data_IF_360321171400
#
_entry.id   IF_360321171400
#
_cell.length_a   1.000
_cell.length_b   1.000
_cell.length_c   1.000
_cell.angle_alpha   90.00
_cell.angle_beta   90.00
_cell.angle_gamma   90.00
#
_symmetry.space_group_name_H-M   'P 1'
#
loop_
_entity.id
_entity.type
_entity.pdbx_description
1 polymer ?
#
# COMPACT_ATOMS: atom_id res chain seq x y z
N UNK A 1 6.32 5.34 -4.53
CA UNK A 1 5.04 4.91 -5.36
C UNK A 1 4.08 4.44 -5.37
N UNK A 2 3.10 4.88 -6.14
CA UNK A 2 1.64 4.33 -6.05
C UNK A 2 0.81 4.52 -7.02
N UNK A 3 0.58 3.23 -7.26
CA UNK A 3 -0.39 3.22 -8.58
C UNK A 3 -2.29 2.74 -8.35
N UNK A 4 -2.93 3.44 -8.87
CA UNK A 4 -3.87 3.37 -9.49
C UNK A 4 -5.18 2.11 -9.58
N UNK A 5 -5.51 1.55 -9.12
CA UNK A 5 -6.49 0.43 -9.94
C UNK A 5 -6.77 0.79 -11.33
N UNK A 6 -7.17 2.10 -11.82
CA UNK A 6 -7.28 2.96 -13.19
C UNK A 6 -6.08 2.58 -14.16
N UNK A 7 -4.78 2.61 -13.35
CA UNK A 7 -3.28 2.18 -14.40
C UNK A 7 -2.93 0.50 -14.29
N UNK A 8 -3.96 0.10 -13.65
CA UNK A 8 -3.89 -1.94 -13.62
C UNK A 8 -4.79 -2.32 -15.05
N UNK A 9 -3.97 -3.42 -15.54
CA UNK A 9 -5.28 -4.37 -16.39
C UNK A 9 -5.52 -4.99 -15.36
N UNK A 10 -7.69 -5.06 -15.26
CA UNK A 10 -8.08 -5.94 -14.30
C UNK A 10 -9.01 -6.45 -15.71
N UNK A 11 -9.23 -7.87 -15.52
CA UNK A 11 -10.07 -8.75 -16.30
C UNK A 11 -11.35 -8.01 -15.81
N UNK A 12 -12.39 -7.53 -17.42
CA UNK A 12 -13.47 -7.75 -17.24
C UNK A 12 -13.73 -6.00 -16.93
N UNK A 13 -12.82 -5.45 -16.23
CA UNK A 13 -13.17 -3.82 -15.95
C UNK A 13 -14.09 -2.80 -16.66
N UNK A 14 -14.11 -2.77 -18.26
CA UNK A 14 -15.11 -2.54 -18.08
C UNK A 14 -16.82 -2.88 -18.34
N UNK A 15 -17.19 -4.10 -17.63
CA UNK A 15 -17.79 -4.32 -17.72
C UNK A 15 -18.94 -4.35 -16.51
N UNK A 16 -19.98 -3.51 -16.47
CA UNK A 16 -20.31 -3.22 -15.17
C UNK A 16 -21.07 -4.25 -14.26
N UNK A 17 -21.28 -5.53 -15.15
CA UNK A 17 -21.82 -6.42 -14.33
C UNK A 17 -20.55 -7.20 -13.21
N UNK A 18 -19.78 -7.32 -13.50
CA UNK A 18 -18.32 -7.34 -12.97
C UNK A 18 -17.91 -6.71 -11.91
N UNK A 19 -17.96 -5.17 -12.60
CA UNK A 19 -16.95 -4.00 -11.62
C UNK A 19 -18.06 -3.02 -12.23
N UNK A 20 -17.14 -1.82 -10.85
CA UNK A 20 -17.85 -0.68 -10.96
C UNK A 20 -16.91 0.18 -10.27
N UNK A 21 -16.38 1.20 -10.99
CA UNK A 21 -15.85 2.49 -10.14
C UNK A 21 -16.46 2.69 -9.15
N UNK A 22 -15.90 2.96 -7.99
CA UNK A 22 -16.36 3.69 -6.56
C UNK A 22 -15.83 4.93 -6.04
N UNK A 23 -16.29 6.27 -6.41
CA UNK A 23 -15.80 7.01 -5.44
C UNK A 23 -15.60 7.08 -4.06
N UNK A 24 -14.78 7.96 -3.30
CA UNK A 24 -14.06 7.67 -1.83
C UNK A 24 -13.04 8.13 -1.76
N UNK A 25 -13.14 9.29 -0.79
CA UNK A 25 -11.84 9.43 -0.03
C UNK A 25 -11.05 9.02 0.95
N UNK A 26 -11.06 7.58 1.12
CA UNK A 26 -10.57 6.83 1.59
C UNK A 26 -9.38 6.25 0.67
N UNK A 27 -9.61 6.44 0.09
CA UNK A 27 -8.71 6.05 -1.60
C UNK A 27 -7.32 7.10 -1.43
N UNK A 28 -6.51 7.42 -1.89
CA UNK A 28 -5.54 8.45 -2.74
C UNK A 28 -5.33 8.84 -4.09
N UNK A 29 -6.19 8.19 -5.04
CA UNK A 29 -7.00 8.36 -6.11
C UNK A 29 -8.60 8.54 -6.34
N UNK A 30 -8.97 9.08 -5.04
CA UNK A 30 -10.30 9.27 -4.73
C UNK A 30 -11.50 8.03 -5.31
N UNK A 31 -10.92 7.29 -6.07
CA UNK A 31 -11.44 5.91 -6.81
C UNK A 31 -10.83 4.75 -6.64
N UNK A 32 -11.60 3.50 -6.47
CA UNK A 32 -11.50 2.25 -6.21
C UNK A 32 -12.26 1.28 -7.18
N UNK A 33 -11.64 0.52 -7.43
CA UNK A 33 -12.40 -0.52 -8.38
C UNK A 33 -13.24 -1.67 -7.70
N UNK A 34 -14.25 -1.99 -7.35
CA UNK A 34 -15.24 -2.91 -6.81
C UNK A 34 -15.51 -4.20 -7.54
N UNK A 35 -15.52 -5.29 -7.01
CA UNK A 35 -15.81 -6.47 -7.89
C UNK A 35 -16.90 -6.82 -7.29
N UNK A 36 -18.40 -6.72 -8.23
CA UNK A 36 -19.38 -7.23 -7.61
C UNK A 36 -19.40 -8.85 -7.79
N UNK A 37 -19.03 -9.52 -9.08
CA UNK A 37 -19.11 -11.12 -9.12
C UNK A 37 -17.69 -11.33 -10.70
N UNK A 38 -17.41 -12.47 -10.33
CA UNK A 38 -16.48 -12.50 -11.25
C UNK A 38 -16.18 -14.59 -11.00
N UNK A 39 -15.76 -14.85 -12.10
CA UNK A 39 -15.09 -16.36 -11.80
C UNK A 39 -13.95 -16.38 -12.29
N UNK A 40 -13.24 -15.47 -13.00
CA UNK A 40 -11.99 -15.54 -13.42
C UNK A 40 -11.40 -14.22 -13.26
N UNK A 41 -10.82 -14.14 -11.75
CA UNK A 41 -10.21 -12.97 -11.25
C UNK A 41 -8.51 -12.89 -11.11
N UNK A 42 -8.43 -11.81 -12.26
CA UNK A 42 -6.82 -11.52 -12.42
C UNK A 42 -6.74 -9.78 -12.68
N UNK A 43 -5.60 -9.34 -11.61
CA UNK A 43 -5.24 -7.92 -12.22
C UNK A 43 -3.89 -7.76 -12.34
N UNK A 44 -3.45 -7.22 -13.35
CA UNK A 44 -1.87 -7.49 -13.84
C UNK A 44 -1.59 -5.56 -13.54
N UNK A 45 -0.11 -5.59 -13.29
CA UNK A 45 0.40 -4.50 -13.64
C UNK A 45 1.68 -4.47 -14.02
N UNK A 46 1.99 -3.16 -14.91
CA UNK A 46 3.37 -2.90 -15.39
C UNK A 46 4.32 -1.56 -15.08
N UNK A 47 4.93 -1.54 -14.15
CA UNK A 47 5.56 0.05 -14.39
C UNK A 47 7.21 -0.28 -14.78
N UNK A 48 7.30 0.84 -15.20
CA UNK A 48 8.75 1.17 -15.66
C UNK A 48 9.13 2.78 -15.20
N UNK A 49 10.25 2.67 -13.90
CA UNK A 49 10.83 3.92 -13.49
C UNK A 49 12.12 3.82 -12.94
N UNK A 50 13.05 5.09 -13.22
CA UNK A 50 14.24 5.04 -13.16
C UNK A 50 14.22 5.01 -11.13
N UNK A 51 14.12 4.13 -10.56
CA UNK A 51 14.08 3.99 -9.03
C UNK A 51 15.33 4.15 -8.65
N UNK A 52 15.64 5.16 -7.70
CA UNK A 52 16.94 5.18 -7.03
C UNK A 52 17.38 3.89 -6.58
N UNK A 53 18.78 3.66 -6.04
CA UNK A 53 19.53 2.58 -5.44
C UNK A 53 18.71 2.40 -3.79
N UNK A 54 17.69 1.44 -3.61
CA UNK A 54 17.01 0.80 -2.48
C UNK A 54 16.69 -0.37 -2.37
N UNK A 55 16.34 -0.91 -1.26
CA UNK A 55 15.62 -2.22 -1.55
C UNK A 55 14.08 -1.86 -1.30
N UNK A 56 13.24 -2.26 -1.99
CA UNK A 56 11.71 -1.92 -2.02
C UNK A 56 10.47 -2.98 -1.70
N UNK A 57 9.58 -2.29 -1.02
CA UNK A 57 8.69 -3.12 -0.64
C UNK A 57 7.09 -3.41 -2.09
N UNK A 58 6.84 -4.48 -2.55
CA UNK A 58 6.03 -4.30 -3.25
C UNK A 58 4.54 -4.65 -2.38
N UNK A 59 3.39 -4.01 -2.34
CA UNK A 59 2.20 -4.46 -1.72
C UNK A 59 0.61 -3.86 -2.10
N UNK A 60 0.10 -4.94 -2.21
CA UNK A 60 -1.75 -4.31 -2.58
C UNK A 60 -1.98 -3.90 -1.71
N UNK A 61 -3.19 -2.40 -1.82
CA UNK A 61 -3.80 -2.37 -0.79
C UNK A 61 -5.52 -2.15 -1.38
N UNK A 62 -5.89 -3.30 -0.67
CA UNK A 62 -7.39 -4.09 -0.84
C UNK A 62 -8.23 -3.73 0.38
N UNK A 63 -9.49 -3.83 0.01
CA UNK A 63 -10.84 -3.98 1.06
C UNK A 63 -11.63 -5.27 1.05
N UNK A 64 -11.98 -6.03 1.66
CA UNK A 64 -13.45 -7.45 1.75
C UNK A 64 -14.58 -6.23 2.20
N UNK A 65 -15.45 -6.31 1.52
CA UNK A 65 -17.10 -5.93 1.25
C UNK A 65 -17.06 -4.02 0.74
N UNK A 66 -18.06 -3.66 0.42
CA UNK A 66 -18.35 -2.60 0.36
C UNK A 66 -18.97 -1.53 1.29
N UNK A 67 -17.62 -0.70 1.33
CA UNK A 67 -18.01 0.72 2.64
C UNK A 67 -19.08 1.39 1.88
N UNK A 68 -18.98 2.31 3.12
CA UNK A 68 -20.10 3.62 2.72
C UNK A 68 -20.84 4.53 3.62
N UNK A 69 -20.83 5.83 3.82
CA UNK A 69 -21.04 6.90 4.50
C UNK A 69 -22.56 6.61 4.79
N UNK A 70 -22.92 6.17 5.79
CA UNK A 70 -24.33 6.64 6.57
C UNK A 70 -24.32 7.03 7.92
N UNK A 71 -24.98 8.23 8.00
CA UNK A 71 -25.28 9.30 8.63
C UNK A 71 -23.65 9.63 9.40
N UNK A 72 -22.77 10.08 8.48
CA UNK A 72 -21.81 10.61 9.16
C UNK A 72 -20.26 9.43 9.45
N UNK A 73 -21.12 7.92 9.86
CA UNK A 73 -20.29 6.72 10.03
C UNK A 73 -20.18 6.10 8.78
N UNK A 74 -18.69 5.43 8.90
CA UNK A 74 -17.80 4.77 8.06
C UNK A 74 -18.83 3.50 8.63
N UNK A 75 -19.54 2.65 7.41
CA UNK A 75 -20.19 1.02 7.28
C UNK A 75 -19.78 0.39 5.89
N UNK A 76 -19.82 -0.79 6.44
CA UNK A 76 -18.66 -1.93 5.22
C UNK A 76 -20.07 -2.89 5.55
N UNK A 77 -20.53 -3.38 4.22
CA UNK A 77 -21.63 -4.12 4.06
C UNK A 77 -20.53 -5.43 3.05
N UNK A 78 -20.81 -6.27 3.33
CA UNK A 78 -20.98 -7.60 2.67
C UNK A 78 -21.65 -8.57 1.87
N UNK A 79 -22.91 -8.57 1.99
CA UNK A 79 -23.69 -8.55 1.14
C UNK A 79 -23.50 -9.84 -0.14
N UNK A 80 -22.67 -8.72 -1.03
CA UNK A 80 -21.88 -9.43 -1.89
C UNK A 80 -20.47 -10.31 -1.76
N UNK A 81 -20.12 -10.09 -0.44
CA UNK A 81 -18.69 -10.21 -0.35
C UNK A 81 -18.76 -12.28 -0.09
N UNK A 82 -18.10 -13.23 -1.04
CA UNK A 82 -18.14 -14.33 -1.02
C UNK A 82 -16.58 -15.00 -2.06
N UNK A 83 -16.47 -16.07 -1.66
CA UNK A 83 -16.00 -17.09 -2.74
C UNK A 83 -14.30 -16.94 -2.31
N UNK A 84 -13.86 -15.96 -1.76
CA UNK A 84 -12.24 -15.69 -0.85
C UNK A 84 -11.99 -16.27 -0.08
N UNK A 85 -12.25 -17.38 0.75
CA UNK A 85 -12.18 -18.28 1.35
C UNK A 85 -11.97 -19.56 0.67
N UNK A 86 -12.29 -19.69 -0.56
CA UNK A 86 -12.06 -21.30 -1.36
C UNK A 86 -10.74 -21.70 -1.92
N UNK A 87 -9.54 -20.70 -2.15
CA UNK A 87 -9.06 -20.39 -2.47
C UNK A 87 -8.04 -19.50 -2.47
N UNK A 88 -6.59 -19.81 -2.33
CA UNK A 88 -5.61 -17.99 -2.07
C UNK A 88 -5.90 -17.82 -3.08
N UNK A 89 -5.63 -16.28 -2.85
CA UNK A 89 -5.24 -15.47 -3.71
C UNK A 89 -4.06 -15.42 -3.93
N UNK A 90 -3.25 -15.50 -4.65
CA UNK A 90 -1.71 -15.80 -5.51
C UNK A 90 -1.12 -13.90 -5.69
N UNK A 91 -0.24 -13.43 -5.02
CA UNK A 91 0.11 -12.25 -5.50
C UNK A 91 1.57 -12.19 -6.13
N UNK A 92 1.99 -11.64 -7.23
CA UNK A 92 3.31 -12.15 -7.65
C UNK A 92 4.01 -10.86 -7.71
N UNK A 93 5.11 -10.39 -8.09
CA UNK A 93 5.81 -9.93 -8.73
C UNK A 93 6.89 -10.37 -9.71
N UNK A 94 7.25 -9.62 -10.60
CA UNK A 94 9.33 -10.10 -11.24
C UNK A 94 9.73 -8.38 -11.42
N UNK A 95 11.00 -8.81 -11.82
CA UNK A 95 11.80 -7.24 -12.24
C UNK A 95 12.82 -7.52 -13.69
N UNK A 96 13.13 -6.30 -14.40
CA UNK A 96 13.91 -6.69 -15.51
C UNK A 96 15.10 -7.47 -15.06
N UNK A 97 15.46 -7.34 -14.10
CA UNK A 97 16.96 -8.19 -14.07
C UNK A 97 16.36 -9.59 -13.06
N UNK A 98 15.65 -9.90 -13.48
CA UNK A 98 15.40 -11.82 -12.76
C UNK A 98 14.68 -11.99 -11.43
N UNK A 99 14.38 -10.95 -10.38
CA UNK A 99 14.30 -10.84 -9.08
C UNK A 99 12.79 -11.15 -9.03
N UNK A 100 12.17 -11.91 -8.68
CA UNK A 100 10.37 -12.60 -8.53
C UNK A 100 10.71 -12.74 -6.80
N UNK A 101 8.93 -12.47 -6.37
CA UNK A 101 8.72 -12.84 -5.05
C UNK A 101 6.74 -13.36 -5.59
N UNK A 102 6.33 -14.62 -5.30
CA UNK A 102 5.03 -14.90 -4.33
C UNK A 102 4.78 -14.81 -2.99
N UNK A 103 3.06 -14.67 -2.77
CA UNK A 103 2.42 -14.89 -1.44
C UNK A 103 1.06 -14.95 -1.78
N UNK A 104 0.57 -16.09 -1.59
CA UNK A 104 -0.43 -16.99 -0.76
C UNK A 104 -1.11 -16.52 -0.47
N UNK A 105 -2.19 -16.30 0.26
CA UNK A 105 -3.42 -16.30 1.25
C UNK A 105 -4.66 -16.28 1.18
N UNK A 106 -5.35 -16.38 1.90
CA UNK A 106 -7.25 -16.01 2.19
C UNK A 106 -7.29 -14.71 1.86
N UNK A 107 -7.94 -14.32 1.14
CA UNK A 107 -8.37 -12.77 1.96
C UNK A 107 -9.63 -12.89 2.77
N UNK A 108 -9.99 -13.60 3.04
CA UNK A 108 -11.55 -13.55 4.37
C UNK A 108 -11.35 -15.24 4.73
N UNK A 109 -10.12 -14.93 5.46
CA UNK A 109 -9.61 -15.65 6.10
C UNK A 109 -10.08 -15.22 7.85
N UNK A 110 -11.44 -16.73 8.12
CA UNK A 110 -11.63 -16.45 9.71
C UNK A 110 -11.11 -17.01 10.39
N UNK A 111 -9.70 -17.39 10.25
CA UNK A 111 -8.80 -18.03 11.45
C UNK A 111 -8.53 -17.08 12.83
N UNK A 112 -9.10 -17.00 13.70
CA UNK A 112 -8.58 -15.89 15.16
C UNK A 112 -7.45 -16.17 15.74
N UNK A 113 -6.80 -15.29 15.82
CA UNK A 113 -5.53 -15.32 17.00
C UNK A 113 -5.61 -14.32 18.02
N UNK A 114 -6.85 -13.74 17.89
CA UNK A 114 -6.90 -12.35 19.47
C UNK A 114 -8.69 -12.83 19.96
N UNK A 115 -8.60 -12.80 21.32
CA UNK A 115 -10.10 -13.05 21.68
C UNK A 115 -10.83 -11.86 21.60
N UNK A 116 -10.25 -10.64 20.89
CA UNK A 116 -11.63 -9.46 20.50
C UNK A 116 -11.98 -9.51 19.03
N UNK A 117 -12.08 -11.28 18.23
CA UNK A 117 -12.75 -11.14 16.80
C UNK A 117 -12.82 -9.91 16.13
N UNK A 118 -11.62 -9.13 15.86
CA UNK A 118 -11.59 -8.38 14.90
C UNK A 118 -11.29 -8.83 13.14
N UNK A 119 -12.98 -9.24 12.93
CA UNK A 119 -12.99 -10.13 11.27
C UNK A 119 -11.87 -8.83 10.72
N UNK A 120 -11.10 -9.35 9.78
CA UNK A 120 -10.33 -8.90 8.59
C UNK A 120 -11.07 -8.16 7.63
N UNK A 121 -12.43 -8.32 7.86
CA UNK A 121 -13.74 -7.97 6.87
C UNK A 121 -14.16 -6.37 7.53
N UNK A 122 -13.95 -5.48 6.43
CA UNK A 122 -14.54 -3.55 6.32
C UNK A 122 -13.15 -3.59 6.86
N UNK A 123 -11.63 -3.33 7.10
CA UNK A 123 -10.67 -2.63 7.07
C UNK A 123 -9.87 -2.52 5.90
N UNK A 124 -9.13 -1.78 5.08
CA UNK A 124 -8.34 -1.73 4.14
C UNK A 124 -6.58 -2.43 4.61
N UNK A 125 -6.15 -3.07 4.14
CA UNK A 125 -5.22 -3.88 4.72
C UNK A 125 -4.64 -4.16 3.45
N UNK A 126 -2.89 -3.82 3.74
CA UNK A 126 -1.68 -3.68 2.55
C UNK A 126 -1.03 -5.39 2.66
N UNK A 127 -1.38 -6.14 1.47
CA UNK A 127 -1.06 -7.43 1.33
C UNK A 127 0.71 -7.01 0.60
N UNK A 128 1.54 -7.38 1.24
CA UNK A 128 2.99 -7.39 0.88
C UNK A 128 3.44 -8.57 -0.11
N UNK A 129 3.81 -8.45 -1.22
CA UNK A 129 4.02 -9.43 -1.94
C UNK A 129 5.05 -9.80 -1.43
N UNK A 130 6.56 -8.83 -1.58
CA UNK A 130 7.73 -9.06 -1.33
C UNK A 130 8.09 -7.93 -1.43
N UNK A 131 9.84 -8.19 -1.64
CA UNK A 131 10.86 -6.88 -1.41
C UNK A 131 12.13 -7.27 -2.83
N UNK A 132 12.43 -5.78 -3.45
CA UNK A 132 13.42 -6.72 -4.75
C UNK A 132 14.17 -5.40 -4.38
N UNK A 133 15.46 -5.40 -4.99
CA UNK A 133 16.98 -4.26 -4.73
C UNK A 133 17.05 -3.96 -5.91
N UNK A 134 17.21 -1.82 -5.84
CA UNK A 134 17.46 -1.53 -7.11
C UNK A 134 18.99 -1.26 -6.83
N UNK A 135 19.61 -1.59 -8.09
CA UNK A 135 21.39 -1.12 -8.21
C UNK A 135 21.43 0.14 -8.92
N UNK A 136 22.53 0.65 -9.01
CA UNK A 136 23.10 1.91 -9.84
C UNK A 136 23.30 1.37 -11.43
N UNK A 137 22.82 0.05 -11.64
CA UNK A 137 23.34 0.09 -13.37
C UNK A 137 22.13 -0.29 -14.40
N UNK A 138 21.16 0.22 -14.04
CA UNK A 138 20.00 0.30 -14.86
C UNK A 138 19.30 1.54 -14.75
N UNK A 139 18.91 2.62 -15.84
CA UNK A 139 18.92 3.77 -16.33
C UNK A 139 16.92 3.50 -15.58
N UNK A 140 16.35 2.38 -15.85
CA UNK A 140 14.59 2.20 -15.12
C UNK A 140 14.83 0.76 -15.31
N UNK A 141 14.37 0.54 -13.85
CA UNK A 141 13.72 -0.74 -13.36
C UNK A 141 12.50 -0.90 -14.01
N UNK A 142 12.24 -1.87 -14.99
CA UNK A 142 10.87 -2.55 -15.23
C UNK A 142 10.22 -3.28 -13.93
N UNK A 143 8.94 -3.06 -13.09
CA UNK A 143 8.33 -4.15 -12.39
C UNK A 143 7.08 -4.50 -12.96
N UNK A 144 6.95 -5.66 -12.95
CA UNK A 144 5.31 -6.55 -13.30
C UNK A 144 4.68 -7.01 -12.21
N UNK A 145 3.41 -6.77 -11.62
CA UNK A 145 3.12 -7.51 -10.39
C UNK A 145 1.23 -8.06 -11.19
N UNK A 146 0.92 -8.78 -9.88
CA UNK A 146 -0.31 -9.29 -10.44
C UNK A 146 -0.93 -10.13 -9.10
N UNK A 147 -1.95 -9.73 -9.48
CA UNK A 147 -3.12 -10.73 -8.17
C UNK A 147 -4.21 -11.34 -8.61
N UNK A 148 -4.33 -12.92 -8.65
CA UNK A 148 -4.69 -13.63 -9.46
C UNK A 148 -5.38 -14.30 -8.48
N UNK A 149 -7.01 -14.95 -8.63
CA UNK A 149 -7.52 -16.18 -8.26
C UNK A 149 -8.60 -16.95 -9.25
N UNK A 150 -7.54 -17.84 -10.31
CA UNK A 150 -7.95 -18.50 -10.99
C UNK A 150 -9.04 -19.76 -10.97
N UNK A 151 -10.15 -19.19 -10.51
CA UNK A 151 -10.82 -20.43 -10.21
C UNK A 151 -12.19 -20.73 -10.75
N UNK A 152 -12.84 -21.68 -11.88
CA UNK A 152 -13.56 -22.01 -12.43
C UNK A 152 -14.78 -22.62 -12.24
N UNK A 153 -14.55 -23.05 -10.45
CA UNK A 153 -15.83 -23.61 -9.42
C UNK A 153 -16.22 -23.07 -8.92
N UNK A 154 -16.26 -21.64 -8.34
CA UNK A 154 -17.09 -20.76 -7.77
C UNK A 154 -16.58 -19.31 -8.17
N UNK A 155 -17.65 -18.73 -8.09
CA UNK A 155 -17.89 -17.26 -8.30
C UNK A 155 -17.31 -16.48 -6.87
N UNK A 156 -16.74 -15.06 -7.41
CA UNK A 156 -16.48 -14.27 -5.86
C UNK A 156 -16.47 -12.70 -6.16
N UNK A 157 -16.65 -12.57 -5.18
CA UNK A 157 -17.11 -10.94 -5.10
C UNK A 157 -17.15 -9.84 -3.70
N UNK A 158 -17.60 -9.23 -3.94
CA UNK A 158 -17.10 -8.45 -2.69
C UNK A 158 -15.89 -7.80 -2.64
N UNK A 159 -15.20 -7.14 -3.63
CA UNK A 159 -13.48 -6.76 -3.22
C UNK A 159 -13.14 -5.63 -3.68
N UNK A 160 -12.50 -4.29 -2.73
CA UNK A 160 -12.54 -3.29 -3.43
C UNK A 160 -11.15 -3.63 -3.69
N UNK A 161 -10.39 -2.85 -4.73
CA UNK A 161 -8.41 -2.82 -5.22
C UNK A 161 -8.54 -1.11 -5.38
N UNK A 162 -7.69 -0.78 -4.33
CA UNK A 162 -7.56 0.33 -4.56
C UNK A 162 -5.91 0.79 -5.44
N UNK A 163 -4.80 0.35 -4.85
CA UNK A 163 -3.61 0.46 -5.77
C UNK A 163 -2.49 -0.20 -5.20
N UNK A 164 -1.45 -0.15 -5.73
CA UNK A 164 -0.58 -1.20 -5.50
C UNK A 164 0.97 0.10 -4.99
N UNK A 165 1.77 -0.26 -4.10
CA UNK A 165 2.48 0.81 -3.51
C UNK A 165 3.81 0.32 -3.43
N UNK A 166 4.73 0.88 -3.91
CA UNK A 166 6.20 0.33 -4.24
C UNK A 166 6.81 1.53 -3.10
N UNK A 167 7.69 0.99 -2.34
CA UNK A 167 8.03 2.04 -1.10
C UNK A 167 9.10 1.51 -0.68
N UNK A 168 10.22 2.22 -0.59
CA UNK A 168 11.79 1.80 -0.36
C UNK A 168 11.83 1.47 1.24
N UNK A 169 12.87 0.84 1.65
CA UNK A 169 12.43 -0.14 3.04
C UNK A 169 13.12 1.33 3.70
N UNK A 170 14.23 2.02 3.57
CA UNK A 170 14.71 3.19 4.42
C UNK A 170 13.58 4.11 4.96
N UNK A 171 12.31 4.78 3.48
CA UNK A 171 11.74 5.25 4.29
C UNK A 171 10.51 4.86 5.07
N UNK A 172 10.46 3.06 4.94
CA UNK A 172 9.33 2.37 6.04
C UNK A 172 10.41 2.85 7.54
N UNK A 173 11.76 2.52 7.32
CA UNK A 173 12.25 2.15 8.87
C UNK A 173 12.43 3.90 9.27
N UNK A 174 12.21 4.77 8.23
CA UNK A 174 12.15 6.41 9.15
C UNK A 174 11.23 6.65 9.66
N UNK A 175 9.89 6.51 9.20
CA UNK A 175 8.60 6.40 9.61
C UNK A 175 8.17 5.41 10.65
N UNK A 176 8.51 4.58 10.94
CA UNK A 176 8.20 3.75 11.95
C UNK A 176 9.10 3.99 13.07
N UNK A 177 10.40 5.33 12.71
CA UNK A 177 11.18 5.44 13.94
C UNK A 177 10.55 6.62 15.03
N UNK A 178 9.89 7.44 13.93
CA UNK A 178 9.44 8.84 14.01
C UNK A 178 7.92 8.46 14.77
N UNK A 179 6.79 7.81 14.21
CA UNK A 179 5.98 7.67 14.67
C UNK A 179 6.09 6.24 15.72
N UNK A 180 7.30 6.06 16.20
CA UNK A 180 7.40 5.02 17.47
C UNK A 180 7.27 6.36 18.58
N UNK A 181 8.03 7.56 18.27
CA UNK A 181 9.17 8.23 18.77
C UNK A 181 7.49 9.65 19.28
N UNK A 182 7.21 9.64 18.39
CA UNK A 182 5.15 10.12 18.70
C UNK A 182 4.66 9.22 19.63
N UNK A 183 4.26 8.36 19.59
CA UNK A 183 3.67 7.69 20.15
C UNK A 183 4.14 7.40 21.70
N UNK A 184 5.58 7.85 21.72
CA UNK A 184 6.41 7.71 23.46
C UNK A 184 6.33 8.55 23.15
N UNK A 185 6.36 10.01 22.78
CA UNK A 185 5.99 11.20 23.42
C UNK A 185 4.93 11.16 23.76
N UNK A 186 4.05 10.81 23.32
CA UNK A 186 2.51 10.44 23.70
C UNK A 186 2.04 10.12 25.21
N UNK A 187 2.77 9.00 25.39
CA UNK A 187 3.16 8.34 26.21
C UNK A 187 3.90 8.76 27.79
N UNK A 188 5.15 10.11 26.92
CA UNK A 188 6.00 10.45 28.15
C UNK A 188 5.43 11.72 28.53
N UNK A 189 4.58 12.26 27.63
CA UNK A 189 3.84 13.57 27.98
C UNK A 189 3.22 13.94 29.18
N UNK A 190 2.23 12.91 29.87
CA UNK A 190 1.90 12.73 31.12
C UNK A 190 2.86 12.42 32.16
N UNK A 191 3.65 11.56 32.25
CA UNK A 191 5.02 11.36 33.16
C UNK A 191 5.39 12.44 33.27
N UNK A 192 6.21 13.51 32.23
CA UNK A 192 6.55 14.63 32.63
C UNK A 192 6.20 16.18 33.07
N UNK A 193 4.81 15.59 32.84
CA UNK A 193 3.82 16.88 33.07
C UNK A 193 3.25 16.54 34.60
N UNK A 194 3.13 14.80 35.14
CA UNK A 194 3.12 15.07 36.90
C UNK A 194 3.95 15.92 37.59
N UNK A 195 3.88 16.94 38.09
CA UNK A 195 4.97 17.55 39.43
C UNK A 195 4.48 16.58 40.47
N UNK A 196 4.29 15.35 40.75
CA UNK A 196 4.05 14.84 41.97
C UNK A 196 4.83 13.46 41.78
N UNK A 197 5.82 13.44 41.56
CA UNK A 197 7.10 12.62 41.51
C UNK A 197 8.05 12.66 42.91
N UNK A 198 8.00 11.93 43.61
CA UNK A 198 8.54 11.84 45.19
C UNK A 198 10.26 11.84 44.89
N UNK A 199 10.33 12.36 45.59
CA UNK A 199 12.12 12.50 45.34
C UNK A 199 12.87 11.32 46.22
N UNK A 200 13.14 10.85 44.78
CA UNK A 200 14.29 9.85 45.18
C UNK A 200 14.53 8.72 44.53
N UNK A 201 14.37 8.66 43.06
CA UNK A 201 15.04 8.25 41.68
C UNK A 201 15.41 9.27 40.30
N UNK A 202 16.24 9.44 40.55
CA UNK A 202 16.83 10.46 39.35
C UNK A 202 16.98 9.48 37.90
N UNK A 203 16.16 9.58 37.35
CA UNK A 203 15.87 8.89 36.36
C UNK A 203 16.29 9.97 34.81
N UNK A 204 16.24 11.47 34.92
CA UNK A 204 16.54 12.20 34.42
C UNK A 204 18.21 12.23 33.69
N UNK A 205 18.62 11.12 33.92
CA UNK A 205 20.36 11.17 33.09
C UNK A 205 20.13 10.44 32.13
N UNK A 206 19.14 9.46 32.28
CA UNK A 206 19.03 8.25 31.58
C UNK A 206 17.92 8.86 30.35
N UNK A 207 17.20 9.49 30.73
CA UNK A 207 16.16 10.09 29.39
C UNK A 207 16.76 11.10 28.70
N UNK A 208 17.85 12.20 29.58
CA UNK A 208 18.51 12.91 28.38
C UNK A 208 19.45 12.08 27.65
N UNK A 209 20.04 10.79 28.24
CA UNK A 209 20.80 9.98 27.17
C UNK A 209 20.32 9.30 26.10
N UNK A 210 19.05 8.98 26.75
CA UNK A 210 18.12 8.15 25.22
C UNK A 210 18.03 9.36 24.54
N UNK A 211 17.42 10.50 24.78
CA UNK A 211 17.40 11.76 23.46
C UNK A 211 18.57 11.89 22.86
N UNK A 212 19.74 11.83 23.51
CA UNK A 212 20.62 12.28 23.20
C UNK A 212 21.74 11.20 21.75
N UNK A 213 21.00 9.58 22.60
CA UNK A 213 21.67 8.68 21.71
C UNK A 213 20.95 8.52 20.46
N UNK A 214 19.26 9.17 20.51
CA UNK A 214 18.79 9.20 19.07
C UNK A 214 19.14 10.40 18.24
N UNK A 215 19.58 12.00 18.77
CA UNK A 215 20.24 12.66 18.32
C UNK A 215 21.62 12.50 17.16
N UNK A 216 22.44 11.74 18.25
CA UNK A 216 24.03 11.03 17.28
C UNK A 216 23.23 10.29 15.65
N UNK A 217 22.78 9.56 15.92
CA UNK A 217 22.71 9.10 14.17
C UNK A 217 21.27 9.74 13.36
N UNK A 218 20.62 10.52 13.78
CA UNK A 218 19.84 11.09 13.63
C UNK A 218 20.83 12.22 12.13
N UNK A 219 21.44 12.93 12.66
CA UNK A 219 22.28 13.90 12.61
C UNK A 219 23.34 13.36 11.28
N UNK A 220 23.79 12.50 11.42
CA UNK A 220 25.41 11.53 10.57
C UNK A 220 24.26 11.04 9.72
N UNK A 221 23.18 10.67 9.48
CA UNK A 221 22.51 9.66 8.47
C UNK A 221 21.36 11.03 7.60
N UNK A 222 21.35 12.15 8.51
CA UNK A 222 20.55 13.19 7.55
C UNK A 222 21.43 13.91 6.69
N UNK A 223 22.29 14.05 7.12
CA UNK A 223 23.49 15.03 6.60
C UNK A 223 24.76 14.38 5.08
N UNK A 224 24.28 13.41 5.02
CA UNK A 224 24.68 12.67 4.19
C UNK A 224 23.38 12.30 2.61
N UNK A 225 22.22 12.24 2.98
CA UNK A 225 21.09 11.78 2.38
C UNK A 225 20.23 12.83 1.96
N UNK A 226 20.58 14.25 2.72
CA UNK A 226 20.05 15.29 1.96
C UNK A 226 19.94 16.07 0.80
N UNK A 227 21.23 16.03 -0.02
CA UNK A 227 21.83 16.33 -0.93
C UNK A 227 20.85 15.31 -2.61
N UNK A 228 21.10 13.75 -2.30
CA UNK A 228 20.32 13.28 -2.76
C UNK A 228 18.66 13.00 -2.82
N UNK A 229 18.06 13.20 -1.83
CA UNK A 229 16.50 13.61 -1.63
C UNK A 229 15.94 14.83 -2.73
N UNK A 230 16.61 15.90 -2.06
CA UNK A 230 16.53 17.10 -3.11
C UNK A 230 16.46 17.11 -4.59
N UNK A 231 17.78 16.56 -4.96
CA UNK A 231 17.83 15.87 -6.69
C UNK A 231 16.45 15.71 -6.82
N UNK A 232 15.98 14.65 -6.10
CA UNK A 232 14.63 13.94 -6.59
C UNK A 232 13.69 14.77 -6.69
N UNK A 233 13.52 15.87 -6.10
CA UNK A 233 12.36 16.74 -5.77
C UNK A 233 12.01 17.61 -6.89
N UNK A 234 13.60 17.72 -7.51
CA UNK A 234 13.41 19.12 -8.82
C UNK A 234 13.19 18.60 -10.15
N UNK A 235 13.19 17.09 -10.58
CA UNK A 235 12.74 16.73 -11.78
C UNK A 235 11.37 16.32 -11.68
N UNK A 236 10.59 16.39 -11.42
CA UNK A 236 9.10 15.80 -10.61
C UNK A 236 7.89 16.87 -11.12
N UNK A 237 7.08 17.12 -12.16
CA UNK A 237 6.00 18.45 -12.31
C UNK A 237 4.60 17.41 -11.77
N UNK A 238 4.60 16.40 -11.15
CA UNK A 238 3.33 16.11 -10.28
C UNK A 238 3.41 15.42 -8.89
N UNK A 239 3.62 16.61 -7.93
CA UNK A 239 3.52 16.23 -6.52
C UNK A 239 2.75 16.63 -6.15
N UNK A 240 1.80 15.61 -5.42
CA UNK A 240 0.39 16.25 -4.40
C UNK A 240 1.24 16.40 -2.88
N UNK A 241 1.17 17.84 -3.01
CA UNK A 241 1.96 18.61 -0.98
C UNK A 241 0.37 18.72 0.04
N UNK A 242 0.18 17.03 0.32
CA UNK A 242 -0.29 16.97 1.03
C UNK A 242 0.44 16.71 2.75
N UNK A 243 -0.25 17.38 3.43
CA UNK A 243 1.49 17.38 5.03
C UNK A 243 1.63 16.30 5.93
N UNK A 244 0.95 14.98 5.22
CA UNK A 244 1.41 13.74 6.01
C UNK A 244 2.71 12.96 4.74
N UNK A 245 2.47 12.65 3.37
CA UNK A 245 3.16 12.23 2.85
C UNK A 245 3.33 12.41 1.54
N UNK A 246 4.95 12.68 1.36
CA UNK A 246 5.48 12.64 -0.20
C UNK A 246 5.71 11.49 -1.19
N UNK A 247 4.70 11.32 -1.91
CA UNK A 247 4.65 10.11 -2.93
C UNK A 247 4.39 10.20 -4.21
N UNK A 248 5.12 9.81 -5.37
CA UNK A 248 4.71 10.16 -6.60
C UNK A 248 3.27 9.23 -7.28
N UNK A 249 2.32 9.96 -7.49
CA UNK A 249 1.12 9.51 -8.43
C UNK A 249 1.04 9.22 -9.21
N UNK A 250 1.28 7.95 -10.43
CA UNK A 250 0.50 7.62 -11.33
C UNK A 250 -0.96 7.88 -11.76
N UNK A 251 -1.44 8.93 -12.70
CA UNK A 251 -2.86 8.44 -12.41
C UNK A 251 -3.16 8.11 -14.39
N UNK A 252 -3.34 7.15 -14.73
CA UNK A 252 -3.34 6.73 -15.82
C UNK A 252 -4.56 7.59 -16.95
N UNK A 253 -4.05 8.32 -17.95
CA UNK A 253 -5.09 8.91 -19.06
C UNK A 253 -5.74 7.57 -19.59
N UNK A 254 -6.93 7.51 -20.13
CA UNK A 254 -7.78 6.22 -20.98
C UNK A 254 -6.58 5.84 -21.87
N UNK A 255 -6.59 4.38 -22.14
CA UNK A 255 -6.07 3.76 -23.74
C UNK A 255 -6.83 4.43 -24.77
N UNK A 256 -6.19 4.99 -25.23
CA UNK A 256 -6.95 5.48 -26.73
C UNK A 256 -7.22 3.68 -27.39
N UNK A 257 -8.54 3.57 -27.69
CA UNK A 257 -8.82 2.65 -28.30
C UNK A 257 -8.25 2.58 -29.96
N UNK A 258 -7.10 2.04 -30.24
CA UNK A 258 -6.93 1.30 -31.47
C UNK A 258 -7.94 0.12 -32.19
N UNK A 259 -9.02 0.78 -32.53
CA UNK A 259 -9.85 -0.17 -33.79
C UNK A 259 -8.58 0.14 -34.88
N UNK A 260 -8.66 -1.73 -35.24
CA UNK A 260 -8.27 -2.07 -36.46
C UNK A 260 -9.39 -3.31 -37.09
N UNK A 261 -10.14 -3.60 -37.80
CA UNK A 261 -10.76 -4.13 -38.40
C UNK A 261 -9.68 -5.26 -38.21
N UNK A 262 -11.04 -6.25 -38.19
CA UNK A 262 -10.71 -7.94 -39.03
C UNK A 262 -11.73 -7.72 -40.41
N UNK A 263 -11.57 -7.92 -41.10
CA UNK A 263 -12.21 -8.42 -42.34
C UNK A 263 -11.19 -10.24 -43.25
N UNK A 264 -11.97 -10.67 -43.65
CA UNK A 264 -11.60 -12.00 -44.23
C UNK A 264 -11.12 -12.75 -43.74
N UNK A 265 -11.77 -14.44 -44.35
CA UNK A 265 -11.88 -15.35 -43.72
C UNK A 265 -13.61 -16.29 -43.86
#
# INVERSE_FOLDING_TARGET
>A
MSISAKAMAITGIEDRRYWNWVPTEESRFNVVAYLQQIWWFEVDGVVKFPFPPDIYTLSFRIHLGRFSKRLGRRVSNFDHTHGWDIKPVRFDFSTSDGQQASHECFLDDIHQDDANGSYKRGCWIEYKVGEFIVSKSDPETEVRFSMKQIDCTHSKGGLCVDSVSIIPLMLLISIVVVACCLQFLDILLPYLTDRSMPEGRNLWPRLFTLSACLRKPLGQTLGTLMPSVADFYEGCNCIDRRPHSLYFILDGAPAASSSSLYSLG
#
